data_IF_761483511853
#
_entry.id   IF_761483511853
#
_cell.length_a   1.000
_cell.length_b   1.000
_cell.length_c   1.000
_cell.angle_alpha   90.00
_cell.angle_beta   90.00
_cell.angle_gamma   90.00
#
_symmetry.space_group_name_H-M   'P 1'
#
loop_
_entity.id
_entity.type
_entity.pdbx_description
1 polymer ?
#
# COMPACT_ATOMS: atom_id res chain seq x y z
N UNK A 1 12.06 13.94 7.93
CA UNK A 1 12.31 13.56 6.58
C UNK A 1 13.14 12.86 6.31
N UNK A 2 13.77 11.57 7.30
CA UNK A 2 15.48 11.15 7.31
C UNK A 2 15.91 10.87 6.27
N UNK A 3 15.58 10.37 4.96
CA UNK A 3 15.75 9.35 3.85
C UNK A 3 16.51 10.97 2.96
N UNK A 4 15.92 12.27 3.15
CA UNK A 4 15.80 13.11 2.13
C UNK A 4 17.46 13.64 2.09
N UNK A 5 18.61 13.58 2.54
CA UNK A 5 19.64 14.38 2.85
C UNK A 5 20.45 13.11 1.76
N UNK A 6 20.01 11.23 2.13
CA UNK A 6 20.80 10.09 1.06
C UNK A 6 20.42 10.35 -0.18
N UNK A 7 21.35 10.74 -1.12
CA UNK A 7 20.81 10.90 -1.91
C UNK A 7 21.16 9.36 -3.08
N UNK A 8 21.88 8.54 -2.64
CA UNK A 8 21.69 7.26 -3.26
C UNK A 8 20.24 6.52 -2.60
N UNK A 9 19.15 6.77 -1.54
CA UNK A 9 18.17 6.19 -1.39
C UNK A 9 17.01 7.22 -1.89
N UNK A 10 17.54 8.32 -3.13
CA UNK A 10 16.45 8.82 -3.64
C UNK A 10 14.98 8.45 -3.98
N UNK A 11 15.03 6.94 -4.66
CA UNK A 11 13.88 6.33 -5.10
C UNK A 11 12.94 5.32 -3.84
N UNK A 12 13.90 5.11 -3.08
CA UNK A 12 13.15 4.68 -1.83
C UNK A 12 12.66 6.05 -0.96
N UNK A 13 13.62 6.87 -1.22
CA UNK A 13 12.67 7.62 0.21
C UNK A 13 11.44 8.10 -0.60
N UNK A 14 11.31 8.37 -2.07
CA UNK A 14 10.45 8.45 -2.42
C UNK A 14 8.61 7.36 -2.00
N UNK A 15 9.23 6.44 -1.81
CA UNK A 15 8.36 5.17 -1.14
C UNK A 15 7.72 4.66 0.07
N UNK A 16 8.95 4.99 0.45
CA UNK A 16 8.60 5.18 2.20
C UNK A 16 8.27 6.89 2.56
N UNK A 17 7.98 7.70 1.88
CA UNK A 17 7.15 8.75 2.05
C UNK A 17 5.64 8.40 1.91
N UNK A 18 5.48 7.74 1.09
CA UNK A 18 3.99 8.07 0.41
C UNK A 18 3.54 6.45 0.53
N UNK A 19 3.79 5.50 1.08
CA UNK A 19 3.24 4.23 1.14
C UNK A 19 2.02 4.39 2.28
N UNK A 20 2.23 5.54 3.13
CA UNK A 20 0.36 5.62 3.18
C UNK A 20 -0.21 6.41 2.68
N UNK A 21 0.34 6.77 1.20
CA UNK A 21 -1.00 7.45 0.56
C UNK A 21 -2.59 6.30 0.06
N UNK A 22 -3.46 7.06 -0.12
CA UNK A 22 -5.06 6.26 -0.17
C UNK A 22 -4.89 6.48 -2.65
N UNK A 23 -5.67 5.47 -3.12
CA UNK A 23 -5.05 5.60 -4.41
C UNK A 23 -6.68 6.86 -4.62
N UNK A 24 -7.31 7.16 -3.85
CA UNK A 24 -8.00 8.36 -4.14
C UNK A 24 -8.24 9.65 -3.51
N UNK A 25 -6.58 9.70 -3.18
CA UNK A 25 -6.46 11.18 -2.72
C UNK A 25 -6.64 11.37 -1.41
N UNK A 26 -7.53 10.59 -0.45
CA UNK A 26 -7.81 10.91 0.73
C UNK A 26 -6.18 10.47 1.91
N UNK A 27 -5.33 9.79 1.51
CA UNK A 27 -4.03 9.42 1.93
C UNK A 27 -3.03 10.60 2.65
N UNK A 28 -2.19 10.21 3.24
CA UNK A 28 -0.75 11.26 3.59
C UNK A 28 0.50 11.00 3.17
N UNK A 29 0.81 11.37 3.22
CA UNK A 29 1.00 12.59 4.16
C UNK A 29 0.95 13.82 2.96
N UNK A 30 0.92 13.84 1.47
CA UNK A 30 0.49 15.06 0.60
C UNK A 30 -0.63 14.60 -0.16
N UNK A 31 -1.56 13.94 0.03
CA UNK A 31 -2.94 13.50 -0.48
C UNK A 31 -2.89 13.12 -1.96
N UNK A 32 -1.27 12.16 -2.95
CA UNK A 32 -1.14 12.45 -4.27
C UNK A 32 -3.00 11.33 -4.63
N UNK A 33 -2.72 11.30 -5.80
CA UNK A 33 -3.89 11.16 -6.75
C UNK A 33 -3.27 10.06 -6.94
N UNK A 34 -4.13 9.07 -7.96
CA UNK A 34 -3.68 7.83 -9.01
C UNK A 34 -2.48 7.62 -9.80
N UNK A 35 -2.94 9.23 -10.43
CA UNK A 35 -1.98 9.50 -11.85
C UNK A 35 -0.47 9.97 -11.19
N UNK A 36 -0.31 10.51 -10.09
CA UNK A 36 0.72 10.46 -9.45
C UNK A 36 1.92 9.60 -8.54
N UNK A 37 1.03 8.57 -8.68
CA UNK A 37 1.73 7.23 -7.84
C UNK A 37 2.33 6.29 -9.16
N UNK A 38 3.58 6.00 -8.33
CA UNK A 38 4.13 5.30 -9.52
C UNK A 38 3.88 3.68 -9.69
N UNK A 39 3.68 3.15 -10.49
CA UNK A 39 3.20 1.44 -10.32
C UNK A 39 3.89 0.63 -8.76
N UNK A 40 5.47 1.13 -8.35
CA UNK A 40 6.67 0.64 -7.09
C UNK A 40 5.54 1.10 -6.35
N UNK A 41 5.17 2.48 -6.32
CA UNK A 41 4.32 2.85 -4.94
C UNK A 41 2.56 1.70 -4.91
N UNK A 42 1.98 1.68 -6.02
CA UNK A 42 0.97 0.90 -5.51
C UNK A 42 0.97 -0.40 -5.36
N UNK A 43 1.86 -1.12 -5.91
CA UNK A 43 2.68 -2.46 -4.92
C UNK A 43 2.65 -2.28 -3.67
N UNK A 44 3.81 -1.53 -3.62
CA UNK A 44 4.25 -1.62 -1.92
C UNK A 44 2.79 -1.41 -1.10
N UNK A 45 2.02 -0.37 -1.36
CA UNK A 45 1.31 -0.06 -0.30
C UNK A 45 -0.16 -1.49 -0.19
N UNK A 46 -0.33 -2.00 -1.68
CA UNK A 46 -1.12 -3.34 -1.16
C UNK A 46 -0.44 -4.18 -0.78
N UNK A 47 1.14 -4.33 -0.59
CA UNK A 47 2.18 -5.80 0.19
C UNK A 47 1.97 -5.24 1.42
N UNK A 48 2.44 -3.94 2.24
CA UNK A 48 2.50 -3.11 3.18
C UNK A 48 1.08 -3.97 3.67
N UNK A 49 -0.35 -3.30 3.34
CA UNK A 49 -1.33 -4.11 3.79
C UNK A 49 -1.60 -4.93 4.47
N UNK A 50 -1.16 -6.15 3.28
CA UNK A 50 -1.56 -7.54 3.15
C UNK A 50 -0.21 -7.99 4.34
N UNK A 51 0.95 -7.83 4.42
CA UNK A 51 1.76 -8.07 5.59
C UNK A 51 0.99 -7.72 6.82
N UNK A 52 0.49 -6.37 6.76
CA UNK A 52 -0.09 -5.93 7.88
C UNK A 52 -1.46 -6.27 8.48
N UNK A 53 -1.92 -7.14 7.78
CA UNK A 53 -3.23 -7.96 8.38
C UNK A 53 -3.19 -9.35 8.13
N UNK A 54 -2.30 -10.21 7.38
CA UNK A 54 -1.63 -11.48 7.96
C UNK A 54 -1.06 -11.43 8.94
N UNK A 55 -0.44 -10.44 9.63
CA UNK A 55 0.33 -11.02 10.47
C UNK A 55 -0.04 -10.43 12.10
N UNK A 56 0.53 -11.19 13.15
CA UNK A 56 -0.48 -11.63 14.59
C UNK A 56 0.24 -9.92 14.94
N UNK A 57 -0.60 -9.54 15.66
CA UNK A 57 -0.35 -7.58 16.38
C UNK A 57 -0.39 -8.10 17.45
N UNK A 58 0.18 -7.31 18.69
CA UNK A 58 -0.33 -7.64 20.29
C UNK A 58 -1.65 -7.48 20.36
N UNK A 59 -2.56 -6.62 19.53
CA UNK A 59 -4.18 -5.97 19.88
C UNK A 59 -4.84 -6.80 18.95
N UNK A 60 -4.40 -7.69 17.79
CA UNK A 60 -5.29 -7.99 16.34
C UNK A 60 -4.76 -9.81 16.34
N UNK A 61 -5.25 -10.92 15.93
CA UNK A 61 -4.83 -11.70 15.03
C UNK A 61 -4.88 -11.37 13.77
N UNK A 62 -3.89 -12.38 13.61
CA UNK A 62 -3.65 -12.25 11.57
C UNK A 62 -5.01 -12.89 11.24
N UNK A 63 -5.29 -11.75 9.83
CA UNK A 63 -6.29 -12.44 9.33
C UNK A 63 -5.85 -13.46 8.21
N UNK A 64 -6.92 -14.45 8.19
CA UNK A 64 -6.79 -15.46 7.15
C UNK A 64 -6.91 -15.12 6.12
N UNK A 65 -5.65 -15.65 4.96
CA UNK A 65 -5.79 -15.31 3.32
C UNK A 65 -6.60 -14.85 2.72
N UNK A 66 -7.96 -15.65 3.15
CA UNK A 66 -9.15 -15.39 2.24
C UNK A 66 -10.08 -14.02 3.03
N UNK A 67 -9.88 -14.08 4.29
CA UNK A 67 -10.34 -12.56 4.73
C UNK A 67 -9.26 -11.38 3.66
N UNK A 68 -8.07 -11.55 3.67
CA UNK A 68 -7.30 -10.17 3.36
C UNK A 68 -7.59 -10.19 1.87
N UNK A 69 -7.66 -11.48 1.47
CA UNK A 69 -8.14 -10.93 -0.05
C UNK A 69 -9.53 -10.40 -0.22
N UNK A 70 -10.89 -10.38 1.18
CA UNK A 70 -11.91 -9.47 0.95
C UNK A 70 -11.39 -7.88 1.33
N UNK A 71 -11.02 -7.36 2.16
CA UNK A 71 -10.38 -6.19 2.21
C UNK A 71 -9.93 -5.72 0.82
N UNK A 72 -8.68 -6.82 0.88
CA UNK A 72 -8.10 -5.58 -0.93
C UNK A 72 -9.26 -5.69 -1.93
N UNK A 73 -9.90 -6.92 -2.24
CA UNK A 73 -11.39 -6.31 -3.41
C UNK A 73 -12.07 -5.19 -2.52
N UNK A 74 -12.83 -5.11 -1.21
CA UNK A 74 -13.54 -3.94 -1.10
C UNK A 74 -12.30 -2.30 -1.03
N UNK A 75 -11.57 -2.23 -0.57
CA UNK A 75 -10.77 -1.32 -0.74
C UNK A 75 -9.84 -0.39 -2.22
N UNK A 76 -10.25 -1.62 -3.09
CA UNK A 76 -9.74 -1.44 -4.21
C UNK A 76 -10.72 0.22 -5.18
N UNK A 77 -10.03 0.78 -5.62
CA UNK A 77 -10.25 1.87 -5.45
C UNK A 77 -10.66 3.03 -4.66
N UNK A 78 -10.38 2.76 -3.35
CA UNK A 78 -10.04 3.66 -2.26
C UNK A 78 -8.85 3.95 -1.77
N UNK A 79 -8.09 2.27 -1.32
CA UNK A 79 -6.82 2.37 -0.76
C UNK A 79 -5.79 1.90 -1.93
N UNK A 80 -6.06 0.72 -2.66
CA UNK A 80 -5.57 0.11 -3.69
C UNK A 80 -5.81 0.42 -5.23
N UNK A 81 -4.87 1.10 -5.90
CA UNK A 81 -5.10 0.90 -7.31
C UNK A 81 -6.01 -0.75 -8.03
N UNK A 82 -6.96 -0.56 -8.65
CA UNK A 82 -7.70 -2.02 -8.67
C UNK A 82 -6.98 -2.87 -9.71
N UNK A 83 -6.01 -1.94 -10.53
CA UNK A 83 -5.14 -3.60 -11.51
C UNK A 83 -4.16 -4.45 -10.79
N UNK A 84 -3.85 -3.45 -9.50
CA UNK A 84 -2.42 -3.97 -8.93
C UNK A 84 -3.72 -5.14 -7.77
N UNK A 85 -4.65 -4.54 -7.40
CA UNK A 85 -5.48 -5.23 -6.20
C UNK A 85 -5.90 -6.37 -6.87
N UNK A 86 -6.47 -6.32 -8.06
CA UNK A 86 -6.56 -7.87 -8.67
C UNK A 86 -5.85 -8.83 -8.90
N UNK A 87 -4.68 -8.38 -9.45
CA UNK A 87 -3.01 -9.31 -9.77
C UNK A 87 -2.49 -9.71 -8.46
N UNK A 88 -2.21 -8.87 -7.44
CA UNK A 88 -2.67 -8.67 -6.65
C UNK A 88 -3.19 -9.99 -5.68
N UNK A 89 -4.94 -10.68 -5.93
CA UNK A 89 -5.70 -11.83 -5.41
C UNK A 89 -5.07 -12.14 -5.35
N UNK A 90 -5.05 -12.35 -7.36
CA UNK A 90 -5.23 -13.77 -7.98
C UNK A 90 -3.90 -14.59 -7.76
N UNK A 91 -2.42 -14.14 -7.07
CA UNK A 91 -1.28 -14.82 -6.93
C UNK A 91 -1.01 -14.96 -5.43
N UNK A 92 -1.70 -14.66 -4.78
CA UNK A 92 -1.74 -15.06 -3.11
C UNK A 92 -2.79 -15.88 -3.47
#
# INVERSE_FOLDING_TARGET
>A
NILKPVRSLAKVAYLVRHHQEQINGKGYPDGLKEEEMSLALKILIAADAYDAMTSDRPYRKAMSKEEAKRELKKYSGIYFDPGVAERFIKII
#
